data_IF_720876520121
#
_entry.id   IF_720876520121
#
_cell.length_a   1.000
_cell.length_b   1.000
_cell.length_c   1.000
_cell.angle_alpha   90.00
_cell.angle_beta   90.00
_cell.angle_gamma   90.00
#
_symmetry.space_group_name_H-M   'P 1'
#
loop_
_entity.id
_entity.type
_entity.pdbx_description
1 polymer ?
#
# COMPACT_ATOMS: atom_id res chain seq x y z
N UNK A 1 8.25 15.87 11.15
CA UNK A 1 8.34 16.14 9.67
C UNK A 1 7.42 15.23 8.78
N UNK A 2 6.00 14.82 8.87
CA UNK A 2 5.64 13.74 8.53
C UNK A 2 6.30 13.02 6.95
N UNK A 3 6.40 11.94 7.78
CA UNK A 3 7.53 11.08 6.51
C UNK A 3 6.79 10.37 5.42
N UNK A 4 5.45 10.92 5.16
CA UNK A 4 4.66 10.66 4.01
C UNK A 4 3.53 11.52 3.31
N UNK A 5 3.89 11.35 2.02
CA UNK A 5 3.10 12.87 1.76
C UNK A 5 1.17 12.03 1.27
N UNK A 6 0.59 12.61 2.56
CA UNK A 6 -0.62 12.19 2.81
C UNK A 6 -1.63 12.03 1.53
N UNK A 7 -1.58 13.46 0.61
CA UNK A 7 -1.88 13.46 -1.12
C UNK A 7 -2.16 12.13 -1.43
N UNK A 8 -0.74 12.02 -2.09
CA UNK A 8 -0.81 11.06 -3.01
C UNK A 8 -1.32 9.36 -2.35
N UNK A 9 -0.60 9.22 -0.79
CA UNK A 9 -0.82 8.03 -0.25
C UNK A 9 -2.57 8.08 -0.36
N UNK A 10 -3.45 8.97 -0.19
CA UNK A 10 -5.09 10.29 0.08
C UNK A 10 -5.52 8.87 -1.73
N UNK A 11 -4.62 9.45 -2.57
CA UNK A 11 -4.94 9.17 -4.02
C UNK A 11 -5.09 7.58 -3.81
N UNK A 12 -4.06 6.90 -3.33
CA UNK A 12 -3.70 5.38 -3.50
C UNK A 12 -4.55 4.77 -2.97
N UNK A 13 -5.27 5.10 -1.47
CA UNK A 13 -6.43 4.38 -0.92
C UNK A 13 -7.74 4.72 -1.69
N UNK A 14 -7.98 6.02 -2.01
CA UNK A 14 -9.22 6.25 -2.53
C UNK A 14 -9.51 5.21 -4.15
N UNK A 15 -8.03 5.53 -4.92
CA UNK A 15 -8.25 4.39 -6.48
C UNK A 15 -8.60 2.98 -5.84
N UNK A 16 -7.88 2.50 -4.57
CA UNK A 16 -7.94 0.73 -4.36
C UNK A 16 -9.60 0.69 -3.18
N UNK A 17 -10.45 1.86 -3.23
CA UNK A 17 -11.95 1.31 -2.67
C UNK A 17 -12.69 1.56 -3.82
N UNK A 18 -12.13 1.81 -4.86
CA UNK A 18 -13.38 2.05 -5.88
C UNK A 18 -14.54 3.11 -6.08
N UNK A 19 -14.02 3.83 -5.68
CA UNK A 19 -14.91 5.26 -5.20
C UNK A 19 -14.51 6.35 -6.35
N UNK A 20 -14.02 6.21 -7.30
CA UNK A 20 -13.16 7.30 -7.86
C UNK A 20 -13.33 6.90 -9.29
N UNK A 21 -13.47 5.52 -10.15
CA UNK A 21 -13.24 5.60 -11.16
C UNK A 21 -14.13 4.51 -11.72
N UNK A 22 -15.67 4.78 -12.10
CA UNK A 22 -16.39 3.79 -13.22
C UNK A 22 -15.66 3.07 -13.82
N UNK A 23 -15.68 1.60 -13.83
CA UNK A 23 -15.41 0.76 -14.89
C UNK A 23 -13.61 0.62 -14.42
N UNK A 24 -13.25 0.91 -13.66
CA UNK A 24 -11.39 0.84 -13.45
C UNK A 24 -11.08 -0.61 -13.49
N UNK A 25 -11.16 -1.42 -12.76
CA UNK A 25 -10.85 -2.67 -12.99
C UNK A 25 -10.80 -3.40 -14.56
N UNK A 26 -11.91 -3.08 -15.17
CA UNK A 26 -12.18 -3.25 -16.65
C UNK A 26 -11.27 -2.43 -17.37
N UNK A 27 -11.03 -1.48 -17.31
CA UNK A 27 -10.24 -0.41 -18.12
C UNK A 27 -8.61 -0.93 -17.69
N UNK A 28 -8.35 -1.25 -16.70
CA UNK A 28 -6.88 -1.83 -16.48
C UNK A 28 -6.87 -3.68 -16.52
N UNK A 29 -7.74 -4.50 -17.23
CA UNK A 29 -7.86 -5.69 -17.28
C UNK A 29 -7.54 -6.68 -15.96
N UNK A 30 -7.37 -5.56 -14.54
CA UNK A 30 -7.33 -6.01 -13.30
C UNK A 30 -8.84 -6.88 -12.58
N UNK A 31 -9.46 -7.39 -13.49
CA UNK A 31 -11.46 -7.29 -12.83
C UNK A 31 -10.79 -9.08 -12.14
N UNK A 32 -11.36 -8.42 -10.50
CA UNK A 32 -11.45 -9.41 -9.46
C UNK A 32 -10.13 -9.14 -8.61
N UNK A 33 -9.73 -8.07 -8.57
CA UNK A 33 -8.47 -7.38 -8.06
C UNK A 33 -8.92 -7.21 -6.65
N UNK A 34 -8.96 -7.80 -5.26
CA UNK A 34 -9.40 -7.22 -4.09
C UNK A 34 -8.76 -5.55 -3.69
N UNK A 35 -9.37 -4.78 -3.26
CA UNK A 35 -8.66 -3.36 -3.12
C UNK A 35 -7.40 -3.28 -2.12
N UNK A 36 -7.07 -4.46 -1.39
CA UNK A 36 -5.91 -4.43 -0.79
C UNK A 36 -4.37 -4.56 -1.73
N UNK A 37 -5.23 -5.31 -2.76
CA UNK A 37 -4.32 -6.07 -3.79
C UNK A 37 -4.34 -5.16 -4.95
N UNK A 38 -4.72 -4.41 -5.11
CA UNK A 38 -5.33 -3.10 -5.92
C UNK A 38 -4.46 -2.11 -5.64
N UNK A 39 -4.39 -1.91 -4.10
CA UNK A 39 -3.70 -0.46 -3.64
C UNK A 39 -1.69 -0.61 -3.67
N UNK A 40 -1.72 -2.50 -3.81
CA UNK A 40 -0.75 -2.76 -3.51
C UNK A 40 0.31 -2.43 -5.21
N UNK A 41 -0.33 -2.33 -6.12
CA UNK A 41 -0.36 -2.37 -7.18
C UNK A 41 -0.16 -1.09 -8.04
N UNK A 42 -1.05 -0.53 -7.17
CA UNK A 42 -1.21 0.84 -7.26
C UNK A 42 0.01 1.90 -7.37
N UNK A 43 0.93 1.04 -5.59
CA UNK A 43 2.19 1.48 -5.26
C UNK A 43 3.46 1.28 -5.78
N UNK A 44 3.07 -0.18 -6.52
CA UNK A 44 4.37 -0.77 -7.34
C UNK A 44 4.38 -0.65 -8.25
N UNK A 45 3.36 -0.37 -9.40
CA UNK A 45 3.06 0.75 -10.52
C UNK A 45 3.59 1.86 -10.70
N UNK A 46 3.82 3.12 -9.56
CA UNK A 46 4.34 4.17 -9.52
C UNK A 46 5.97 3.87 -9.07
N UNK A 47 6.70 2.69 -8.54
CA UNK A 47 7.50 2.28 -8.47
C UNK A 47 8.19 2.18 -9.88
N UNK A 48 7.19 1.61 -10.41
CA UNK A 48 8.34 0.92 -11.94
C UNK A 48 7.36 2.15 -12.63
N UNK A 49 6.76 3.08 -13.02
CA UNK A 49 6.51 4.22 -13.56
C UNK A 49 6.61 5.70 -13.29
N UNK A 50 6.76 5.91 -12.33
CA UNK A 50 6.65 7.36 -11.51
C UNK A 50 7.99 8.00 -11.60
N UNK A 51 7.93 9.23 -11.80
CA UNK A 51 8.91 9.99 -11.70
C UNK A 51 10.27 10.08 -10.33
N UNK A 52 11.39 10.51 -10.56
CA UNK A 52 12.23 10.64 -9.03
C UNK A 52 11.46 11.36 -8.11
N UNK A 53 10.39 12.08 -8.19
CA UNK A 53 10.11 12.73 -7.12
C UNK A 53 9.30 11.98 -6.42
N UNK A 54 8.56 10.72 -7.06
CA UNK A 54 7.90 9.89 -6.43
C UNK A 54 8.82 9.72 -5.14
N UNK A 55 9.71 9.03 -5.18
CA UNK A 55 10.95 8.53 -4.14
C UNK A 55 11.30 9.63 -2.77
N UNK A 56 10.53 10.59 -2.84
CA UNK A 56 10.91 11.71 -1.67
C UNK A 56 10.46 11.10 -0.22
N UNK A 57 9.02 10.52 -0.38
CA UNK A 57 8.74 10.16 1.10
C UNK A 57 8.97 8.64 0.90
N UNK A 58 9.50 7.42 1.09
CA UNK A 58 9.46 6.34 0.81
C UNK A 58 8.67 5.28 2.07
N UNK A 59 8.23 6.22 3.04
CA UNK A 59 7.61 5.47 4.10
C UNK A 59 6.00 4.84 3.56
N UNK A 60 5.97 5.84 2.12
CA UNK A 60 4.43 5.61 2.10
C UNK A 60 4.82 4.21 0.99
N UNK A 61 5.32 3.60 0.83
CA UNK A 61 5.43 2.01 -0.42
C UNK A 61 5.48 1.08 0.97
N UNK A 62 5.61 1.56 2.38
CA UNK A 62 5.44 0.53 3.37
C UNK A 62 3.76 -0.06 3.81
N UNK A 63 3.01 1.17 3.27
CA UNK A 63 0.99 1.06 2.61
C UNK A 63 0.88 -0.17 1.53
N UNK A 64 1.93 -0.39 0.53
CA UNK A 64 1.11 -1.63 -0.22
C UNK A 64 0.64 -2.60 0.52
N UNK A 65 1.57 -3.53 1.39
CA UNK A 65 1.45 -4.51 2.02
C UNK A 65 1.23 -4.26 3.45
N UNK A 66 2.04 -3.73 3.92
CA UNK A 66 2.05 -3.26 5.55
C UNK A 66 3.60 -3.72 5.97
N UNK A 67 3.79 -3.72 7.37
CA UNK A 67 5.33 -3.88 7.52
C UNK A 67 5.61 -4.88 8.69
N UNK A 68 6.79 -5.35 8.65
CA UNK A 68 7.32 -6.21 9.93
C UNK A 68 7.19 -5.90 10.85
N UNK A 69 7.51 -4.66 11.34
CA UNK A 69 7.22 -3.93 12.39
C UNK A 69 5.47 -3.06 13.08
N UNK A 70 4.82 -3.69 12.28
CA UNK A 70 3.59 -3.71 12.37
C UNK A 70 3.02 -2.09 11.91
N UNK A 71 3.52 -1.43 11.18
CA UNK A 71 3.62 -0.06 10.71
C UNK A 71 3.23 0.07 8.82
N UNK A 72 2.28 0.42 8.70
CA UNK A 72 1.07 1.14 9.17
C UNK A 72 0.28 0.03 10.06
N UNK A 73 0.45 -1.75 9.18
CA UNK A 73 -0.42 -2.40 10.18
C UNK A 73 0.52 -3.87 10.00
N UNK A 74 0.36 -4.95 10.30
CA UNK A 74 1.13 -6.23 9.78
C UNK A 74 0.97 -6.19 8.12
N UNK A 75 2.35 -7.30 7.79
CA UNK A 75 1.93 -8.03 6.50
C UNK A 75 0.84 -8.33 6.47
N UNK A 76 0.26 -7.77 5.15
CA UNK A 76 -0.93 -8.64 4.61
C UNK A 76 -0.15 -9.71 3.49
N UNK A 77 -0.07 -10.79 3.95
CA UNK A 77 0.74 -11.88 3.38
C UNK A 77 -0.40 -12.42 2.03
N UNK A 78 -1.62 -12.36 1.85
CA UNK A 78 -2.81 -12.43 0.94
C UNK A 78 -2.43 -11.56 -0.42
N UNK A 79 -2.78 -10.06 0.19
CA UNK A 79 -2.40 -9.26 -1.19
C UNK A 79 -0.65 -9.14 -1.49
N UNK A 80 -0.05 -8.86 -0.72
CA UNK A 80 1.70 -9.37 -1.37
C UNK A 80 1.74 -10.94 -2.10
N UNK A 81 1.31 -12.01 -1.82
CA UNK A 81 1.40 -13.16 -2.58
C UNK A 81 0.58 -13.04 -3.77
N UNK A 82 -0.68 -12.44 -3.78
CA UNK A 82 -1.52 -11.96 -5.18
C UNK A 82 -1.19 -10.53 -5.67
N UNK A 83 -0.32 -10.07 -5.22
CA UNK A 83 0.22 -8.92 -6.08
C UNK A 83 1.81 -9.35 -6.86
N UNK A 84 2.63 -10.14 -6.43
CA UNK A 84 3.60 -10.79 -6.92
C UNK A 84 3.08 -11.72 -8.20
N UNK A 85 2.33 -12.76 -8.06
CA UNK A 85 1.45 -13.15 -9.20
C UNK A 85 1.55 -12.28 -9.96
N UNK A 86 0.25 -11.42 -10.02
CA UNK A 86 -0.16 -10.28 -10.70
C UNK A 86 1.08 -9.99 -11.79
N UNK A 87 2.16 -9.39 -11.15
CA UNK A 87 3.57 -8.89 -11.64
C UNK A 87 4.34 -9.79 -12.23
N UNK A 88 4.52 -11.08 -11.45
CA UNK A 88 4.93 -12.27 -12.56
C UNK A 88 4.31 -12.28 -13.99
N UNK A 89 3.34 -13.02 -13.88
CA UNK A 89 2.30 -12.82 -14.98
C UNK A 89 2.66 -11.69 -16.16
N UNK A 90 2.18 -10.39 -15.59
CA UNK A 90 2.56 -9.57 -16.44
C UNK A 90 3.82 -9.45 -17.49
N UNK A 91 5.02 -9.99 -16.28
CA UNK A 91 6.22 -10.49 -16.72
C UNK A 91 6.68 -11.31 -17.69
N UNK A 92 5.87 -12.34 -17.58
CA UNK A 92 5.46 -13.21 -18.65
C UNK A 92 4.62 -13.38 -19.85
N UNK A 93 3.79 -12.71 -19.29
CA UNK A 93 2.63 -12.49 -20.62
C UNK A 93 3.66 -11.54 -21.87
N UNK A 94 4.57 -10.23 -21.46
CA UNK A 94 5.43 -9.18 -22.16
C UNK A 94 6.46 -9.93 -22.79
N UNK A 95 7.26 -11.47 -22.15
CA UNK A 95 8.25 -11.99 -22.65
C UNK A 95 7.68 -12.57 -24.30
N UNK A 96 6.03 -13.12 -23.88
CA UNK A 96 5.76 -13.88 -25.01
C UNK A 96 4.68 -12.23 -25.97
N UNK A 97 5.29 -11.12 -25.99
CA UNK A 97 4.69 -10.41 -26.93
C UNK A 97 3.19 -9.66 -26.84
N UNK A 98 2.72 -10.53 -25.36
CA UNK A 98 1.66 -9.94 -24.95
C UNK A 98 1.83 -8.65 -23.86
N UNK A 99 1.46 -7.56 -24.00
CA UNK A 99 1.94 -6.58 -23.05
C UNK A 99 0.96 -5.71 -22.24
N UNK A 100 -0.53 -6.68 -22.41
CA UNK A 100 -1.73 -5.94 -21.75
C UNK A 100 -1.73 -5.72 -20.46
N UNK A 101 -0.72 -6.85 -19.70
CA UNK A 101 -0.90 -6.66 -18.29
C UNK A 101 -0.04 -5.69 -18.05
N UNK A 102 1.18 -4.94 -18.57
CA UNK A 102 1.94 -4.05 -18.12
C UNK A 102 1.58 -2.93 -18.58
N UNK A 103 0.29 -2.68 -19.72
CA UNK A 103 0.06 -1.51 -20.17
C UNK A 103 -0.83 -1.26 -19.09
N UNK A 104 -1.77 -2.35 -18.44
CA UNK A 104 -2.21 -1.57 -17.06
C UNK A 104 -2.01 -1.40 -15.88
N UNK A 105 -0.67 -1.57 -15.67
CA UNK A 105 0.37 -1.13 -14.44
C UNK A 105 0.35 0.32 -14.61
N UNK A 106 0.90 0.67 -16.29
CA UNK A 106 0.77 2.35 -16.57
C UNK A 106 -0.17 2.76 -16.64
N UNK A 107 -1.12 2.13 -17.09
CA UNK A 107 -2.63 2.91 -17.21
C UNK A 107 -2.73 2.91 -15.16
N UNK A 108 -2.48 2.28 -14.33
CA UNK A 108 -2.85 2.33 -13.04
C UNK A 108 -2.28 3.35 -12.35
N UNK A 109 -0.83 3.47 -12.79
CA UNK A 109 -0.01 4.63 -12.17
C UNK A 109 -0.41 5.94 -12.47
N UNK A 110 -1.21 6.26 -13.91
CA UNK A 110 -1.95 7.32 -14.64
C UNK A 110 -3.21 8.14 -13.71
N UNK A 111 -3.75 7.14 -13.30
CA UNK A 111 -5.09 6.81 -13.06
C UNK A 111 -4.91 7.59 -11.69
N UNK A 112 -4.01 6.69 -10.81
CA UNK A 112 -3.91 6.95 -9.36
C UNK A 112 -3.04 8.67 -9.63
N UNK A 113 -2.37 9.06 -10.25
CA UNK A 113 -1.63 10.25 -10.34
C UNK A 113 -2.52 11.26 -10.76
N UNK A 114 -3.85 10.91 -11.62
CA UNK A 114 -5.70 11.88 -12.20
C UNK A 114 -6.12 11.93 -10.72
N UNK A 115 -6.35 11.27 -9.91
CA UNK A 115 -6.49 11.51 -8.63
C UNK A 115 -6.06 11.99 -7.84
N UNK A 116 -4.84 12.00 -7.55
CA UNK A 116 -4.11 13.01 -6.80
C UNK A 116 -4.37 14.67 -7.35
N UNK A 117 -3.98 14.35 -8.68
CA UNK A 117 -4.22 16.06 -9.04
C UNK A 117 -5.70 16.77 -9.09
N UNK A 118 -6.60 16.02 -9.34
CA UNK A 118 -8.08 16.28 -9.22
C UNK A 118 -8.72 16.62 -8.02
N UNK A 119 -8.79 15.34 -6.95
CA UNK A 119 -9.58 15.46 -6.08
C UNK A 119 -8.61 15.63 -4.90
N UNK A 120 -7.08 15.68 -5.22
CA UNK A 120 -6.51 15.87 -3.68
C UNK A 120 -6.85 15.27 -2.56
N UNK A 121 -7.08 14.35 -2.30
CA UNK A 121 -7.61 13.42 -0.77
C UNK A 121 -6.50 13.28 -0.01
N UNK A 122 -6.94 13.69 1.25
CA UNK A 122 -5.86 13.63 2.30
C UNK A 122 -6.11 11.89 2.70
N UNK A 123 -4.87 10.96 3.12
CA UNK A 123 -5.16 9.85 4.14
C UNK A 123 -4.89 10.52 5.35
N UNK A 124 -5.71 9.46 6.32
CA UNK A 124 -5.83 9.43 7.33
C UNK A 124 -5.16 8.50 7.77
N UNK A 125 -3.84 8.17 7.83
CA UNK A 125 -2.68 7.82 8.36
C UNK A 125 -3.45 6.33 9.78
N UNK A 126 -3.94 7.05 10.66
CA UNK A 126 -4.56 6.91 11.99
C UNK A 126 -5.39 5.89 11.81
N UNK A 127 -6.41 6.69 11.14
CA UNK A 127 -7.46 5.45 11.01
C UNK A 127 -7.42 4.04 9.79
N UNK A 128 -6.52 4.43 8.86
CA UNK A 128 -5.87 3.69 8.16
C UNK A 128 -5.37 2.71 8.62
N UNK A 129 -4.25 2.62 9.46
CA UNK A 129 -3.34 2.00 10.54
C UNK A 129 -3.99 1.06 11.60
N UNK A 130 -4.99 1.68 12.34
CA UNK A 130 -6.40 1.21 12.82
C UNK A 130 -7.24 -0.07 12.23
N UNK A 131 -7.24 0.42 11.45
CA UNK A 131 -8.48 -0.09 10.40
C UNK A 131 -8.00 -1.51 9.67
N UNK A 132 -6.34 -1.66 9.43
CA UNK A 132 -5.66 -2.47 9.17
C UNK A 132 -4.91 -3.71 10.01
N UNK A 133 -4.65 -3.29 11.42
CA UNK A 133 -4.37 -3.45 12.14
C UNK A 133 -5.84 -4.60 12.64
N UNK A 134 -7.01 -3.94 12.51
CA UNK A 134 -8.61 -4.61 13.05
C UNK A 134 -8.73 -5.75 12.08
N UNK A 135 -8.82 -5.73 10.92
CA UNK A 135 -8.42 -6.55 10.02
C UNK A 135 -7.58 -7.58 9.78
N UNK A 136 -6.15 -7.50 10.26
CA UNK A 136 -5.08 -8.70 10.32
C UNK A 136 -4.97 -8.96 11.40
N UNK A 137 -5.47 -9.08 12.22
CA UNK A 137 -5.69 -9.70 13.62
C UNK A 137 -6.52 -10.50 13.50
N UNK A 138 -7.55 -10.45 12.60
CA UNK A 138 -8.78 -11.38 12.32
C UNK A 138 -8.14 -12.60 11.26
N UNK A 139 -7.77 -11.73 10.10
CA UNK A 139 -7.50 -12.65 9.31
C UNK A 139 -6.32 -13.04 8.91
N UNK A 140 -5.26 -13.40 9.53
CA UNK A 140 -3.92 -13.64 10.40
C UNK A 140 -2.85 -13.01 9.43
N UNK A 141 -2.65 -11.51 10.20
CA UNK A 141 -1.33 -10.76 9.16
C UNK A 141 -0.04 -11.43 9.76
N UNK A 142 1.02 -10.73 9.55
CA UNK A 142 2.50 -11.30 9.78
C UNK A 142 3.52 -10.49 10.39
N UNK A 143 4.23 -10.50 10.99
CA UNK A 143 5.35 -9.58 11.64
C UNK A 143 6.54 -10.22 12.00
N UNK A 144 7.60 -9.16 12.10
CA UNK A 144 8.54 -10.49 12.44
C UNK A 144 9.06 -11.58 13.36
N UNK A 145 7.83 -11.47 14.24
CA UNK A 145 7.69 -12.30 15.26
C UNK A 145 6.48 -13.85 14.51
N UNK A 146 6.61 -13.59 14.08
CA UNK A 146 5.72 -14.77 12.86
C UNK A 146 4.06 -14.11 13.08
N UNK A 147 2.95 -15.09 12.79
CA UNK A 147 1.74 -14.55 12.75
C UNK A 147 1.10 -13.47 13.57
N UNK A 148 0.11 -12.95 13.59
CA UNK A 148 -0.36 -11.86 14.64
C UNK A 148 -0.70 -13.07 15.66
N UNK A 149 -1.18 -12.87 16.93
CA UNK A 149 -1.68 -13.40 17.51
C UNK A 149 -2.58 -11.90 18.35
N UNK A 150 -3.87 -11.98 18.22
CA UNK A 150 -4.92 -10.75 18.73
C UNK A 150 -4.44 -10.33 19.82
N UNK A 151 -4.33 -8.83 20.07
CA UNK A 151 -4.41 -8.13 21.05
C UNK A 151 -3.04 -8.11 22.15
N UNK A 152 -2.26 -9.15 21.95
CA UNK A 152 -0.97 -9.54 22.28
C UNK A 152 0.59 -8.77 21.41
N UNK A 153 0.25 -9.19 20.42
CA UNK A 153 1.00 -8.74 19.08
C UNK A 153 0.64 -7.40 18.95
N UNK A 154 0.06 -6.54 18.68
CA UNK A 154 0.01 -5.46 19.22
C UNK A 154 0.49 -4.79 20.05
N UNK A 155 -0.09 -5.17 21.18
CA UNK A 155 0.53 -4.38 22.26
C UNK A 155 2.52 -4.47 22.73
N UNK A 156 2.87 -5.70 21.87
CA UNK A 156 4.59 -5.68 21.80
C UNK A 156 5.13 -4.84 20.89
N UNK A 157 4.24 -4.58 20.16
CA UNK A 157 4.86 -3.99 18.39
C UNK A 157 4.95 -2.33 19.35
N UNK A 158 3.51 -1.84 19.86
CA UNK A 158 3.08 -0.81 20.61
C UNK A 158 4.57 -0.10 21.23
N UNK A 159 4.79 -1.13 22.43
CA UNK A 159 5.89 -1.14 23.40
C UNK A 159 7.26 -0.80 22.52
N UNK A 160 7.93 -1.91 21.43
CA UNK A 160 8.69 -1.56 20.70
C UNK A 160 9.25 -0.65 19.71
N UNK A 161 7.80 -0.06 19.27
CA UNK A 161 7.89 1.07 18.33
C UNK A 161 7.82 2.32 19.32
N UNK A 162 7.68 2.90 20.70
CA UNK A 162 7.53 3.76 21.35
C UNK A 162 8.81 3.84 21.87
N UNK A 163 9.53 2.34 22.38
CA UNK A 163 10.94 2.48 22.54
C UNK A 163 12.46 3.14 21.47
N UNK A 164 11.74 2.12 20.54
CA UNK A 164 12.81 2.87 18.82
C UNK A 164 12.40 4.05 18.85
N UNK A 165 11.49 4.27 18.64
CA UNK A 165 10.95 5.80 17.70
C UNK A 165 10.89 6.76 18.51
N UNK A 166 10.24 6.73 19.94
CA UNK A 166 9.88 7.64 21.05
C UNK A 166 11.24 8.73 21.63
N UNK A 167 12.01 8.45 21.24
CA UNK A 167 13.36 9.43 21.83
C UNK A 167 14.09 10.43 20.63
N UNK A 168 12.52 10.66 19.50
CA UNK A 168 13.16 11.60 18.84
C UNK A 168 12.97 12.68 18.64
N UNK A 169 11.90 13.23 19.84
CA UNK A 169 10.99 14.64 19.88
C UNK A 169 11.68 15.20 20.91
N UNK A 170 12.82 15.07 21.25
CA UNK A 170 12.85 15.43 23.03
C UNK A 170 14.22 16.06 22.78
N UNK A 171 14.86 16.67 21.44
CA UNK A 171 15.55 17.67 21.37
C UNK A 171 15.42 18.66 20.27
N UNK A 172 14.44 19.42 20.56
CA UNK A 172 14.23 21.04 20.28
C UNK A 172 13.66 22.00 21.31
N UNK A 173 14.60 22.07 22.13
CA UNK A 173 14.61 23.62 23.13
C UNK A 173 15.71 24.86 22.77
#
# INVERSE_FOLDING_TARGET
KDDVDLKRLGAVLAMAHGNEIENFEELLMLKGVGPHTLKSLALVSEVIHGDASRFEDPARFSFAVGGKDGRPGPIDRKAYDETIQHLQDAVEQSKMGYDDKSKALKRLHRATKHVEDTRSPEADIEAYAKAEWDRLEADGGYTFMGKVIPGLTKAIMNLQNGLLYGKSNDKKS
#
